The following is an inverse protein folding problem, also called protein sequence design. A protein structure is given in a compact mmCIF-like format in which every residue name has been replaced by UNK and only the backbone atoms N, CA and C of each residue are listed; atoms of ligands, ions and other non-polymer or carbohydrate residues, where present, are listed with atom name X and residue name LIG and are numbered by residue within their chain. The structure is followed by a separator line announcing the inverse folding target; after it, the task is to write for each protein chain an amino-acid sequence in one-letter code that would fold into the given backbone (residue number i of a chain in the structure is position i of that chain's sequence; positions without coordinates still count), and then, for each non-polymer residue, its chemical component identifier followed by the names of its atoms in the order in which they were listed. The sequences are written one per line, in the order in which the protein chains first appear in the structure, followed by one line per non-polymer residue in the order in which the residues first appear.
data_IF_950576091711
#
_entry.id   IF_950576091711
#
_cell.length_a   1.000
_cell.length_b   1.000
_cell.length_c   1.000
_cell.angle_alpha   90.00
_cell.angle_beta   90.00
_cell.angle_gamma   90.00
#
_symmetry.space_group_name_H-M   'P 1'
#
loop_
_entity.id
_entity.type
_entity.pdbx_description
1 polymer ?
#
# COMPACT_ATOMS: atom_id res chain seq x y z
N UNK A 1 -8.52 -37.33 6.92
CA UNK A 1 -7.93 -36.31 5.84
C UNK A 1 -7.90 -37.31 4.49
N UNK A 2 -9.25 -36.72 3.67
CA UNK A 2 -9.57 -37.31 2.28
C UNK A 2 -8.59 -36.94 1.57
N UNK A 3 -7.55 -38.10 1.12
CA UNK A 3 -6.76 -37.44 0.10
C UNK A 3 -7.72 -37.07 -1.36
N UNK A 4 -7.83 -35.66 -2.36
CA UNK A 4 -8.67 -35.86 -3.07
C UNK A 4 -7.61 -36.53 -3.99
N UNK A 5 -7.77 -37.57 -4.78
CA UNK A 5 -7.19 -38.33 -5.58
C UNK A 5 -7.60 -37.48 -7.42
N UNK A 6 -6.78 -36.45 -7.43
CA UNK A 6 -7.00 -35.87 -8.75
C UNK A 6 -5.56 -35.14 -8.92
N UNK A 7 -5.51 -34.63 -10.59
CA UNK A 7 -3.94 -33.68 -10.89
C UNK A 7 -4.57 -32.66 -10.27
N UNK A 8 -3.11 -32.40 -9.38
CA UNK A 8 -3.26 -31.13 -8.51
C UNK A 8 -3.38 -30.00 -9.67
N UNK A 9 -4.51 -28.83 -9.20
CA UNK A 9 -4.55 -27.49 -10.34
C UNK A 9 -3.33 -26.52 -10.20
N UNK A 10 -3.25 -25.46 -10.83
CA UNK A 10 -2.54 -24.34 -10.25
C UNK A 10 -2.81 -24.14 -9.23
N UNK A 11 -4.52 -24.42 -8.88
CA UNK A 11 -4.94 -23.19 -7.64
C UNK A 11 -4.35 -24.07 -6.36
N UNK A 12 -4.83 -25.73 -6.52
CA UNK A 12 -4.42 -26.24 -5.39
C UNK A 12 -2.93 -25.85 -4.97
N UNK A 13 -1.70 -26.02 -5.49
CA UNK A 13 -0.49 -24.94 -5.73
C UNK A 13 -0.20 -23.99 -4.92
N UNK A 14 -1.38 -23.07 -5.65
CA UNK A 14 -1.29 -22.17 -4.65
C UNK A 14 -1.88 -21.85 -3.14
N UNK A 15 -3.11 -22.42 -2.94
CA UNK A 15 -3.27 -23.19 -1.50
C UNK A 15 -1.82 -23.39 -0.52
N UNK A 16 -1.23 -24.79 -1.41
CA UNK A 16 0.12 -25.17 -0.47
C UNK A 16 1.01 -23.69 0.07
N UNK A 17 0.69 -22.66 -0.97
CA UNK A 17 1.26 -21.72 -0.81
C UNK A 17 1.10 -20.59 0.08
N UNK A 18 -0.04 -20.45 0.71
CA UNK A 18 -1.07 -19.56 1.82
C UNK A 18 -0.02 -19.87 3.44
N UNK A 19 -0.02 -18.21 3.81
CA UNK A 19 0.20 -18.33 5.47
C UNK A 19 -0.75 -19.33 6.32
N UNK A 20 -1.33 -20.23 6.68
CA UNK A 20 -2.46 -20.66 7.66
C UNK A 20 -3.32 -19.83 8.28
N UNK A 21 -2.36 -18.84 8.51
CA UNK A 21 -2.63 -17.27 9.99
C UNK A 21 -3.40 -16.45 9.21
N UNK A 22 -2.88 -15.75 7.85
CA UNK A 22 -4.16 -14.68 6.90
C UNK A 22 -4.53 -15.33 5.99
N UNK A 23 -4.52 -16.15 5.49
CA UNK A 23 -4.72 -17.43 4.35
C UNK A 23 -4.40 -16.22 2.89
N UNK A 24 -3.19 -15.59 2.62
CA UNK A 24 -2.80 -15.05 1.74
C UNK A 24 -0.97 -15.40 1.24
N UNK A 25 -0.62 -15.80 0.01
CA UNK A 25 0.37 -15.87 -0.27
C UNK A 25 1.31 -15.00 0.11
N UNK A 26 2.34 -15.41 0.81
CA UNK A 26 3.45 -14.19 1.34
C UNK A 26 3.91 -13.49 0.08
N UNK A 27 3.83 -12.20 0.23
CA UNK A 27 4.71 -11.30 -0.91
C UNK A 27 6.16 -10.72 -0.65
N UNK A 28 6.66 -10.76 0.53
CA UNK A 28 7.82 -10.56 1.23
C UNK A 28 8.63 -11.46 2.06
N UNK A 29 9.90 -11.59 2.01
CA UNK A 29 10.51 -12.66 2.97
C UNK A 29 11.76 -11.69 3.97
N UNK A 30 11.63 -12.80 4.87
CA UNK A 30 11.75 -14.05 5.19
C UNK A 30 10.31 -14.79 4.82
N UNK A 31 9.99 -15.70 4.51
CA UNK A 31 9.10 -17.06 5.19
C UNK A 31 9.77 -18.01 5.77
N UNK A 32 9.14 -18.22 6.80
CA UNK A 32 9.74 -19.08 8.18
C UNK A 32 8.91 -20.30 7.47
N UNK A 33 9.35 -21.74 7.99
CA UNK A 33 8.84 -22.83 8.42
C UNK A 33 9.23 -23.14 9.64
N UNK A 34 8.12 -24.13 10.01
CA UNK A 34 8.31 -25.10 11.08
C UNK A 34 9.08 -26.53 10.94
N UNK A 35 9.48 -27.70 11.87
CA UNK A 35 10.22 -28.86 11.40
C UNK A 35 9.80 -29.55 10.71
N UNK A 36 8.37 -29.47 10.43
CA UNK A 36 7.76 -30.61 9.62
C UNK A 36 7.47 -29.51 8.48
N UNK A 37 7.89 -28.58 7.65
CA UNK A 37 7.48 -27.69 6.70
C UNK A 37 6.87 -27.08 6.89
N UNK A 38 5.84 -26.54 7.49
CA UNK A 38 4.80 -25.72 7.31
C UNK A 38 5.12 -24.31 7.42
N UNK A 39 4.45 -23.45 6.24
CA UNK A 39 5.06 -22.08 5.93
C UNK A 39 4.00 -21.34 6.79
N UNK A 40 4.90 -19.85 7.22
CA UNK A 40 4.02 -18.61 7.50
C UNK A 40 5.06 -17.66 7.09
N UNK A 41 4.03 -16.07 6.93
CA UNK A 41 4.54 -15.15 6.66
C UNK A 41 5.63 -14.61 7.68
N UNK A 42 6.35 -13.45 7.46
CA UNK A 42 6.93 -12.81 7.95
C UNK A 42 6.23 -12.05 9.08
N UNK A 43 5.25 -11.35 8.80
CA UNK A 43 4.19 -10.27 9.25
C UNK A 43 3.29 -11.36 10.30
N UNK A 44 3.18 -12.67 10.38
CA UNK A 44 2.17 -13.42 11.36
C UNK A 44 3.21 -13.79 12.01
N UNK A 45 4.84 -14.40 11.70
CA UNK A 45 6.13 -14.94 12.79
C UNK A 45 6.02 -14.59 14.25
N UNK A 46 5.82 -13.70 14.38
CA UNK A 46 6.49 -12.87 15.20
C UNK A 46 5.15 -12.69 16.41
N UNK A 47 3.82 -13.13 15.94
CA UNK A 47 3.10 -13.72 17.08
C UNK A 47 2.37 -15.03 17.24
N UNK A 48 3.12 -15.93 16.43
CA UNK A 48 3.30 -17.51 16.95
C UNK A 48 4.51 -17.82 17.67
N UNK A 49 4.13 -19.36 18.10
CA UNK A 49 4.33 -19.66 19.34
C UNK A 49 4.41 -21.13 18.93
N UNK A 50 3.76 -21.58 17.82
CA UNK A 50 3.43 -22.68 17.91
C UNK A 50 2.80 -22.84 16.44
N UNK A 51 3.05 -23.74 15.82
CA UNK A 51 3.15 -23.59 14.62
C UNK A 51 1.35 -24.04 14.31
N UNK A 52 -0.17 -23.32 14.03
CA UNK A 52 -1.18 -23.30 13.69
C UNK A 52 -1.51 -24.48 12.94
N UNK A 53 -0.65 -25.30 12.24
CA UNK A 53 -1.16 -26.61 11.43
C UNK A 53 -0.77 -28.33 12.43
N UNK A 54 0.51 -28.33 12.75
CA UNK A 54 1.01 -29.16 13.37
C UNK A 54 1.62 -29.06 14.76
N UNK A 55 1.05 -27.71 15.06
CA UNK A 55 1.43 -27.41 16.41
C UNK A 55 2.99 -27.69 17.01
N UNK A 56 3.83 -28.19 15.90
CA UNK A 56 5.15 -27.47 16.44
C UNK A 56 5.80 -26.72 17.13
N UNK A 57 6.92 -26.68 17.93
CA UNK A 57 7.57 -25.23 18.24
C UNK A 57 7.48 -24.45 17.07
N UNK A 58 7.78 -22.90 17.18
CA UNK A 58 8.23 -22.40 15.66
C UNK A 58 9.59 -21.92 16.01
N UNK A 59 10.48 -21.88 15.39
CA UNK A 59 11.82 -21.38 15.24
C UNK A 59 11.84 -19.99 14.17
N UNK A 60 13.22 -19.80 14.17
CA UNK A 60 13.31 -18.67 12.61
C UNK A 60 14.10 -19.17 11.36
N UNK A 61 13.64 -20.35 11.55
CA UNK A 61 14.02 -21.48 10.25
C UNK A 61 13.44 -20.96 8.90
N UNK A 62 14.47 -20.26 7.74
CA UNK A 62 13.68 -19.76 6.99
C UNK A 62 13.24 -21.04 6.12
N UNK A 63 12.67 -20.79 5.00
CA UNK A 63 12.09 -22.05 3.75
C UNK A 63 12.67 -21.15 2.91
N UNK A 64 13.58 -20.82 2.47
CA UNK A 64 14.36 -20.69 1.40
C UNK A 64 13.90 -20.64 -0.36
N UNK A 65 13.38 -22.21 0.01
CA UNK A 65 12.81 -22.95 -0.93
C UNK A 65 11.24 -22.65 -1.74
N UNK A 66 10.70 -21.84 -0.75
CA UNK A 66 9.43 -21.39 -0.66
C UNK A 66 9.84 -19.70 -1.30
N UNK A 67 10.51 -19.21 -0.52
CA UNK A 67 10.62 -18.19 -1.26
C UNK A 67 11.39 -17.73 -2.59
N UNK A 68 11.96 -19.15 -3.32
CA UNK A 68 12.62 -18.94 -4.40
C UNK A 68 11.13 -18.94 -5.34
N UNK A 69 10.13 -20.16 -4.83
CA UNK A 69 9.22 -20.67 -6.27
C UNK A 69 8.09 -19.04 -5.33
N UNK A 70 7.93 -18.76 -4.69
CA UNK A 70 7.01 -17.47 -4.65
C UNK A 70 7.63 -15.98 -5.35
N UNK A 71 8.43 -16.17 -5.26
CA UNK A 71 9.54 -15.32 -6.53
C UNK A 71 9.15 -15.40 -7.74
N UNK A 72 8.97 -16.63 -8.13
CA UNK A 72 8.74 -16.23 -9.56
C UNK A 72 7.11 -16.80 -10.08
N UNK A 73 6.21 -16.71 -8.79
CA UNK A 73 4.73 -16.98 -9.10
C UNK A 73 4.07 -15.36 -9.35
N UNK A 74 3.09 -15.52 -10.83
CA UNK A 74 2.50 -14.28 -10.82
C UNK A 74 1.84 -14.38 -9.48
N UNK A 75 1.33 -12.70 -9.35
CA UNK A 75 0.25 -12.10 -8.43
C UNK A 75 -0.21 -11.05 -8.78
N UNK A 76 -1.72 -10.95 -7.91
CA UNK A 76 -2.49 -10.23 -8.41
C UNK A 76 -2.02 -8.67 -7.55
N UNK A 77 -2.36 -7.64 -8.28
CA UNK A 77 -2.39 -6.42 -7.33
C UNK A 77 -3.00 -6.47 -5.91
N UNK A 78 -2.50 -6.20 -5.23
CA UNK A 78 -2.25 -6.09 -3.58
C UNK A 78 -4.33 -5.76 -3.30
N UNK A 79 -4.08 -4.42 -4.16
CA UNK A 79 -5.55 -3.15 -4.39
C UNK A 79 -6.75 -4.10 -5.37
N UNK A 80 -6.38 -5.34 -5.95
CA UNK A 80 -7.64 -6.05 -6.95
C UNK A 80 -9.13 -5.73 -6.45
N UNK A 81 -9.45 -5.98 -5.17
CA UNK A 81 -10.61 -5.77 -4.38
C UNK A 81 -10.99 -4.21 -4.49
N UNK A 82 -10.08 -3.69 -4.49
CA UNK A 82 -10.59 -1.88 -4.41
C UNK A 82 -10.75 -1.67 -6.31
N UNK A 83 -10.82 -2.57 -7.42
CA UNK A 83 -11.25 -2.55 -8.45
C UNK A 83 -9.96 -2.25 -9.31
N UNK A 84 -8.90 -2.64 -8.65
CA UNK A 84 -7.58 -2.86 -9.73
C UNK A 84 -7.22 -3.89 -11.03
N UNK A 85 -7.90 -4.01 -11.70
CA UNK A 85 -7.40 -4.55 -13.36
C UNK A 85 -6.68 -4.87 -13.97
N UNK A 86 -5.12 -4.91 -13.35
CA UNK A 86 -4.06 -5.07 -13.60
C UNK A 86 -3.98 -6.67 -13.94
N UNK A 87 -3.36 -7.12 -15.06
CA UNK A 87 -3.24 -8.12 -15.13
C UNK A 87 -2.07 -8.69 -14.25
N UNK A 88 -1.82 -10.11 -13.88
CA UNK A 88 -1.32 -10.70 -12.79
C UNK A 88 0.14 -10.15 -13.23
N UNK A 89 1.54 -10.42 -12.82
CA UNK A 89 2.76 -9.70 -12.80
C UNK A 89 3.52 -10.48 -12.13
N UNK A 90 5.36 -10.56 -12.28
CA UNK A 90 6.11 -11.20 -11.00
C UNK A 90 6.23 -9.99 -10.05
N UNK A 91 6.25 -10.97 -8.83
CA UNK A 91 6.30 -10.08 -7.48
C UNK A 91 6.82 -8.97 -7.13
N UNK A 92 7.85 -8.10 -8.35
CA UNK A 92 8.80 -7.35 -8.40
C UNK A 92 8.73 -6.36 -9.11
N UNK A 93 7.73 -6.51 -10.33
CA UNK A 93 7.05 -5.84 -11.44
C UNK A 93 5.56 -5.14 -10.75
N UNK A 94 5.25 -6.37 -9.90
CA UNK A 94 3.78 -6.03 -9.00
C UNK A 94 4.21 -5.06 -7.78
N UNK A 95 4.91 -5.16 -7.51
CA UNK A 95 5.56 -3.98 -6.66
C UNK A 95 5.51 -2.86 -6.60
N UNK A 96 6.10 -2.57 -7.82
CA UNK A 96 6.32 -1.52 -8.76
C UNK A 96 5.33 -0.50 -9.34
N UNK A 97 4.52 -1.64 -9.63
CA UNK A 97 2.75 -1.09 -9.92
C UNK A 97 2.21 -0.91 -8.52
N UNK A 98 2.12 -1.47 -7.99
CA UNK A 98 1.36 -1.32 -6.42
C UNK A 98 1.88 0.28 -5.66
N UNK A 99 3.24 0.06 -5.74
CA UNK A 99 3.63 1.84 -5.26
C UNK A 99 2.67 3.13 -5.98
N UNK A 100 2.38 2.75 -7.07
CA UNK A 100 1.62 4.27 -8.25
C UNK A 100 0.39 3.85 -8.31
N UNK A 101 -0.15 2.09 -7.78
CA UNK A 101 -1.63 1.92 -8.04
C UNK A 101 -2.79 2.82 -7.45
N UNK A 102 -3.54 3.22 -8.65
CA UNK A 102 -4.76 4.35 -8.24
C UNK A 102 -5.75 3.43 -7.43
N UNK A 103 -6.08 2.50 -7.17
CA UNK A 103 -7.04 1.43 -6.39
C UNK A 103 -6.07 1.62 -5.04
N UNK A 104 -4.80 2.46 -4.90
CA UNK A 104 -4.23 1.90 -3.04
C UNK A 104 -5.20 2.54 -2.08
N UNK A 105 -5.06 2.31 -1.06
CA UNK A 105 -5.72 2.80 -0.03
C UNK A 105 -4.42 3.75 0.91
N UNK A 106 -4.30 5.18 0.93
CA UNK A 106 -4.37 6.13 1.42
C UNK A 106 -4.83 6.93 2.73
N UNK A 107 -3.75 7.35 3.84
CA UNK A 107 -4.28 8.09 4.89
C UNK A 107 -4.26 9.31 4.38
N UNK A 108 -5.32 10.36 4.85
CA UNK A 108 -5.93 11.25 4.98
C UNK A 108 -4.74 12.53 5.07
N UNK A 109 -4.07 13.52 4.75
CA UNK A 109 -3.00 13.96 5.03
C UNK A 109 -3.01 15.19 5.88
N UNK A 110 -4.41 15.65 5.79
CA UNK A 110 -4.91 16.33 6.44
C UNK A 110 -4.90 16.74 7.79
N UNK A 111 -4.56 17.88 8.91
CA UNK A 111 -4.49 17.42 10.01
C UNK A 111 -5.75 17.28 11.02
N UNK A 112 -5.60 16.07 11.59
CA UNK A 112 -7.09 16.07 12.44
C UNK A 112 -7.61 14.86 11.63
N UNK A 113 -7.38 14.34 10.33
CA UNK A 113 -8.24 13.82 9.79
C UNK A 113 -7.45 12.23 9.61
N UNK A 114 -8.22 10.78 10.41
CA UNK A 114 -7.78 10.12 10.12
C UNK A 114 -8.24 9.25 9.64
N UNK A 115 -9.20 9.29 8.49
CA UNK A 115 -10.02 9.01 7.64
C UNK A 115 -8.72 7.92 6.32
N UNK A 116 -8.98 6.49 5.73
CA UNK A 116 -8.41 6.04 4.74
C UNK A 116 -9.10 5.75 3.63
N UNK A 117 -8.69 5.79 2.73
CA UNK A 117 -9.55 6.05 1.33
C UNK A 117 -8.73 5.47 0.27
N UNK A 118 -9.47 4.74 -0.75
CA UNK A 118 -8.73 4.58 -1.95
C UNK A 118 -8.41 6.00 -2.87
N UNK A 119 -7.38 5.72 -3.56
CA UNK A 119 -7.12 7.08 -4.37
C UNK A 119 -8.15 7.42 -5.34
N UNK A 120 -8.61 6.65 -5.86
CA UNK A 120 -9.09 6.78 -6.98
C UNK A 120 -10.79 7.40 -6.41
N UNK A 121 -11.14 7.89 -5.00
CA UNK A 121 -11.76 7.91 -4.24
C UNK A 121 -11.53 9.92 -3.26
N UNK A 122 -10.26 9.84 -3.94
CA UNK A 122 -9.49 11.02 -3.25
C UNK A 122 -10.76 12.22 -3.15
N UNK A 123 -11.02 12.56 -4.48
CA UNK A 123 -11.80 13.79 -4.67
C UNK A 123 -13.55 13.74 -3.85
N UNK A 124 -14.25 12.62 -3.64
CA UNK A 124 -14.97 12.25 -2.86
C UNK A 124 -14.86 12.60 -1.37
N UNK A 125 -13.86 11.77 -0.95
CA UNK A 125 -13.23 11.76 0.47
C UNK A 125 -12.95 13.32 0.51
N UNK A 126 -12.85 14.42 -0.04
CA UNK A 126 -12.17 15.76 -0.19
C UNK A 126 -13.57 16.86 -0.23
N UNK A 127 -14.32 16.55 -0.76
CA UNK A 127 -15.53 16.72 -0.79
C UNK A 127 -16.69 16.69 0.58
N UNK A 128 -17.02 15.31 1.01
CA UNK A 128 -17.13 14.97 2.01
C UNK A 128 -16.60 15.26 3.39
N UNK A 129 -15.42 15.34 3.55
CA UNK A 129 -14.30 15.79 4.70
C UNK A 129 -13.78 17.30 4.54
N UNK A 130 -13.27 17.61 3.56
CA UNK A 130 -12.38 18.70 3.71
C UNK A 130 -13.35 20.09 2.55
N UNK A 131 -14.10 20.40 2.87
CA UNK A 131 -14.95 21.07 1.67
C UNK A 131 -14.33 22.53 1.35
N UNK A 132 -13.75 23.11 2.24
CA UNK A 132 -12.85 24.23 1.85
C UNK A 132 -11.40 24.09 1.27
N UNK A 133 -11.26 23.05 1.17
CA UNK A 133 -10.29 22.62 -0.37
C UNK A 133 -10.50 21.89 -1.48
N UNK A 134 -10.97 22.75 -2.04
CA UNK A 134 -11.14 22.64 -3.59
C UNK A 134 -10.41 22.33 -4.26
N UNK A 135 -10.37 21.01 -5.41
CA UNK A 135 -9.60 21.05 -6.49
C UNK A 135 -9.21 22.10 -7.55
N UNK A 136 -7.99 22.29 -7.79
CA UNK A 136 -8.07 23.47 -8.77
C UNK A 136 -7.38 22.56 -9.93
N UNK A 137 -7.77 22.53 -10.92
CA UNK A 137 -7.33 22.45 -12.19
C UNK A 137 -6.40 22.51 -12.78
N UNK A 138 -5.74 22.36 -12.96
CA UNK A 138 -3.93 23.17 -13.28
C UNK A 138 -3.23 22.56 -14.53
N UNK A 139 -3.57 23.71 -15.58
CA UNK A 139 -2.01 23.43 -16.83
C UNK A 139 -1.03 23.68 -16.06
N UNK A 140 0.38 22.97 -16.63
CA UNK A 140 1.69 23.12 -16.00
C UNK A 140 2.26 24.51 -15.36
N UNK A 141 1.55 25.71 -16.67
CA UNK A 141 1.84 27.16 -16.31
C UNK A 141 1.05 27.76 -15.39
N UNK A 142 0.23 26.94 -14.54
CA UNK A 142 -0.67 27.92 -13.31
C UNK A 142 0.09 27.38 -11.55
N UNK A 143 0.82 26.31 -11.94
CA UNK A 143 1.41 26.13 -10.64
C UNK A 143 2.26 27.07 -10.10
N UNK A 144 2.80 27.64 -11.14
CA UNK A 144 3.77 28.84 -10.87
C UNK A 144 3.23 29.79 -10.12
N UNK A 145 1.46 30.05 -10.81
CA UNK A 145 1.03 31.41 -10.58
C UNK A 145 0.52 30.54 -8.71
N UNK A 146 0.30 30.11 -8.67
CA UNK A 146 -0.12 29.85 -7.21
C UNK A 146 0.71 29.53 -5.69
N UNK A 147 2.25 29.78 -6.44
CA UNK A 147 3.23 29.96 -5.36
C UNK A 147 3.30 31.51 -5.19
N UNK A 148 3.00 32.53 -5.73
CA UNK A 148 2.44 33.85 -5.71
C UNK A 148 1.52 34.17 -4.18
N UNK A 149 2.12 33.74 -3.36
CA UNK A 149 2.22 34.88 -2.14
C UNK A 149 0.87 34.68 -1.36
N UNK A 150 0.61 33.67 -0.66
CA UNK A 150 -0.13 33.89 0.14
C UNK A 150 1.28 33.74 1.97
N UNK A 151 1.27 34.76 2.57
CA UNK A 151 2.10 35.21 3.09
C UNK A 151 1.70 34.24 4.41
N UNK A 152 2.64 33.24 4.91
CA UNK A 152 2.00 33.03 6.61
C UNK A 152 1.73 33.46 7.24
N UNK A 153 0.42 33.50 8.00
CA UNK A 153 -0.19 34.32 9.08
C UNK A 153 1.01 34.41 10.36
N UNK A 154 1.92 33.54 10.39
CA UNK A 154 2.81 33.29 11.70
C UNK A 154 3.66 32.73 11.45
N UNK A 155 4.77 32.67 12.41
CA UNK A 155 6.05 32.03 12.06
C UNK A 155 5.47 30.37 12.34
N UNK A 156 6.01 29.39 12.20
CA UNK A 156 5.40 27.68 12.73
C UNK A 156 3.80 27.80 12.13
N UNK A 157 3.57 28.53 11.07
CA UNK A 157 2.05 28.18 10.38
C UNK A 157 2.38 26.99 9.21
N UNK A 158 1.37 26.55 9.32
CA UNK A 158 0.84 25.92 8.10
C UNK A 158 -0.11 26.75 7.25
N UNK A 159 0.08 26.11 5.79
CA UNK A 159 -0.99 27.01 4.70
C UNK A 159 -1.43 25.88 4.43
N UNK A 160 -3.14 26.18 4.57
CA UNK A 160 -4.04 25.44 3.87
C UNK A 160 -3.74 24.48 2.72
N UNK A 161 -3.68 23.29 2.44
CA UNK A 161 -3.32 22.31 1.88
C UNK A 161 -4.05 22.43 0.54
N UNK A 162 -3.62 22.43 -0.42
CA UNK A 162 -3.86 22.68 -2.08
C UNK A 162 -4.11 21.40 -2.37
N UNK A 163 -5.18 21.51 -3.13
CA UNK A 163 -5.59 20.06 -4.15
C UNK A 163 -5.52 20.41 -5.61
N UNK A 164 -4.48 19.87 -6.58
CA UNK A 164 -4.27 19.97 -7.79
C UNK A 164 -5.01 18.55 -8.30
N UNK A 165 -4.98 19.05 -9.87
CA UNK A 165 -5.47 17.81 -10.67
C UNK A 165 -4.68 18.25 -11.87
N UNK A 166 -3.80 17.78 -12.36
CA UNK A 166 -2.99 17.53 -13.38
C UNK A 166 -2.91 15.90 -14.41
N UNK A 167 -3.15 16.32 -15.43
CA UNK A 167 -2.87 15.41 -16.68
C UNK A 167 -3.71 13.52 -15.77
N UNK A 168 -5.10 14.04 -15.28
CA UNK A 168 -5.90 13.05 -14.54
C UNK A 168 -5.35 12.15 -13.31
N UNK A 169 -4.49 12.95 -13.18
CA UNK A 169 -4.25 12.35 -11.82
C UNK A 169 -4.00 13.84 -10.69
N UNK A 170 -3.99 13.27 -8.95
CA UNK A 170 -4.84 14.19 -7.95
C UNK A 170 -3.53 14.34 -7.16
N UNK A 171 -2.61 15.64 -6.84
CA UNK A 171 -1.75 16.20 -6.18
C UNK A 171 -2.13 16.85 -4.92
N UNK A 172 -1.66 16.51 -3.62
CA UNK A 172 -1.94 17.36 -2.73
C UNK A 172 -0.85 17.92 -2.43
N UNK A 173 -0.77 19.13 -2.20
CA UNK A 173 0.74 19.94 -1.81
C UNK A 173 0.36 20.76 -0.48
N UNK A 174 1.10 20.60 0.82
CA UNK A 174 1.52 20.86 1.75
C UNK A 174 2.62 21.76 2.43
N UNK A 175 2.38 22.54 2.33
CA UNK A 175 3.74 23.62 3.23
C UNK A 175 3.22 24.00 4.45
N UNK A 176 4.72 24.36 4.83
CA UNK A 176 5.31 24.72 6.36
C UNK A 176 6.28 25.07 6.12
N UNK A 177 6.08 26.57 7.08
CA UNK A 177 7.57 27.38 7.61
C UNK A 177 7.93 26.66 9.34
N UNK A 178 9.12 26.47 9.23
CA UNK A 178 9.74 26.07 10.72
C UNK A 178 10.16 27.49 11.34
N UNK A 179 11.17 27.20 12.51
CA UNK A 179 11.36 27.89 13.72
C UNK A 179 12.41 29.40 12.62
N UNK A 180 13.17 28.11 11.54
CA UNK A 180 14.40 28.64 11.18
C UNK A 180 14.05 30.03 9.81
N UNK A 181 12.83 29.89 9.34
CA UNK A 181 12.50 30.60 8.15
C UNK A 181 12.25 29.74 7.28
N UNK A 182 12.95 28.43 7.29
CA UNK A 182 13.17 27.73 6.43
C UNK A 182 11.40 27.02 5.52
N UNK A 183 11.28 26.98 4.45
CA UNK A 183 10.29 26.08 3.73
C UNK A 183 10.24 25.01 3.69
N UNK A 184 9.16 24.05 3.88
CA UNK A 184 9.16 22.80 3.48
C UNK A 184 7.89 22.82 3.00
N UNK A 185 7.98 21.97 1.66
CA UNK A 185 7.23 21.55 0.92
C UNK A 185 6.96 19.60 0.77
N UNK A 186 5.76 19.64 1.08
CA UNK A 186 6.18 18.33 0.53
C UNK A 186 4.41 18.21 -0.51
N UNK A 187 4.91 17.03 -1.75
CA UNK A 187 3.75 16.74 -2.77
C UNK A 187 3.59 15.66 -2.50
N UNK A 188 1.92 14.87 -2.04
CA UNK A 188 1.33 13.99 -2.24
C UNK A 188 1.12 13.96 -3.52
N UNK A 189 1.32 12.75 -4.11
CA UNK A 189 0.75 11.98 -5.62
C UNK A 189 -0.82 10.94 -5.11
N UNK A 190 -1.29 11.38 -5.61
CA UNK A 190 -2.61 10.12 -5.64
C UNK A 190 -2.58 9.47 -6.92
#
# INVERSE_FOLDING_TARGET
MKRKSGIQTSEDMREDLECPVCLKIPRSTPIYQCDKGHIHCKTCHPRLRKCPICRAAIGDTRSLMTEKVISRLPTRCAFHENGCNVPEDLPPEMTQHELGCYFRTVKCTVKNCKDTFVVSKVLKHFAAKHPAIEPKNSSYHSVTKYSKFVEPPERNSSWPPLLLQANGRQFMVTRRQDTSGYFAMRVYIF
#
